data_IF_219359350581
#
_entry.id   IF_219359350581
#
_cell.length_a   1.000
_cell.length_b   1.000
_cell.length_c   1.000
_cell.angle_alpha   90.00
_cell.angle_beta   90.00
_cell.angle_gamma   90.00
#
_symmetry.space_group_name_H-M   'P 1'
#
loop_
_entity.id
_entity.type
_entity.pdbx_description
1 polymer ?
#
# COMPACT_ATOMS: atom_id res chain seq x y z
N UNK A 1 -26.61 -36.15 30.42
CA UNK A 1 -24.74 -35.49 30.07
C UNK A 1 -25.52 -34.89 28.87
N UNK A 2 -25.31 -33.90 28.66
CA UNK A 2 -25.69 -32.90 27.57
C UNK A 2 -24.85 -31.86 27.34
N UNK A 3 -24.22 -31.91 26.13
CA UNK A 3 -23.45 -30.59 25.06
C UNK A 3 -22.50 -30.26 25.35
N UNK A 4 -21.71 -30.39 24.82
CA UNK A 4 -20.50 -29.19 24.95
C UNK A 4 -21.31 -28.22 23.94
N UNK A 5 -21.27 -26.75 24.66
CA UNK A 5 -21.53 -25.56 24.33
C UNK A 5 -20.14 -24.83 23.77
N UNK A 6 -19.54 -25.18 22.53
CA UNK A 6 -18.79 -24.23 22.16
C UNK A 6 -18.66 -22.71 21.95
N UNK A 7 -18.72 -22.29 22.45
CA UNK A 7 -18.94 -20.53 22.80
C UNK A 7 -18.09 -20.30 21.84
N UNK A 8 -18.45 -19.97 20.41
CA UNK A 8 -18.10 -18.66 19.52
C UNK A 8 -17.68 -17.60 20.09
N UNK A 9 -16.23 -17.54 20.14
CA UNK A 9 -15.34 -16.27 19.92
C UNK A 9 -15.39 -15.71 18.86
N UNK A 10 -16.39 -15.01 18.39
CA UNK A 10 -16.58 -14.00 17.34
C UNK A 10 -15.73 -12.65 18.31
N UNK A 11 -14.63 -12.69 17.83
CA UNK A 11 -13.72 -11.29 18.02
C UNK A 11 -14.31 -10.50 17.78
N UNK A 12 -14.93 -9.57 18.74
CA UNK A 12 -15.34 -8.37 18.49
C UNK A 12 -14.33 -7.04 19.22
N UNK A 13 -13.89 -6.92 17.73
CA UNK A 13 -12.32 -5.95 18.01
C UNK A 13 -13.16 -4.87 18.44
N UNK A 14 -13.32 -4.80 19.47
CA UNK A 14 -13.68 -3.39 20.61
C UNK A 14 -13.20 -1.85 19.77
N UNK A 15 -14.42 -1.33 19.29
CA UNK A 15 -13.21 0.11 18.60
C UNK A 15 -12.62 0.80 19.81
N UNK A 16 -11.62 1.17 19.34
CA UNK A 16 -10.52 1.58 20.18
C UNK A 16 -11.00 2.91 21.13
N UNK A 17 -11.12 3.31 22.39
CA UNK A 17 -11.41 4.84 22.99
C UNK A 17 -10.58 5.28 22.76
N UNK A 18 -11.43 6.70 22.52
CA UNK A 18 -10.19 7.55 22.11
C UNK A 18 -9.47 7.97 23.29
N UNK A 19 -8.06 8.52 22.92
CA UNK A 19 -7.36 9.18 23.77
C UNK A 19 -7.87 10.67 24.20
N UNK A 20 -8.07 10.69 25.61
CA UNK A 20 -7.79 11.75 26.28
C UNK A 20 -6.94 12.26 27.20
N UNK A 21 -5.98 12.11 26.66
CA UNK A 21 -4.65 12.49 27.54
C UNK A 21 -4.29 11.24 28.20
N UNK A 22 -5.28 10.53 28.48
CA UNK A 22 -5.29 9.49 29.62
C UNK A 22 -3.76 8.21 29.28
N UNK A 23 -3.55 7.92 30.05
CA UNK A 23 -2.19 6.78 29.69
C UNK A 23 -2.77 5.88 29.70
N UNK A 24 -3.47 5.38 30.28
CA UNK A 24 -4.24 4.16 30.66
C UNK A 24 -5.37 3.64 29.14
N UNK A 25 -5.68 5.01 28.75
CA UNK A 25 -6.29 4.61 27.46
C UNK A 25 -5.21 4.78 26.22
N UNK A 26 -4.49 5.82 26.33
CA UNK A 26 -3.11 5.19 24.90
C UNK A 26 -2.57 3.86 24.76
N UNK A 27 -2.30 3.46 26.69
CA UNK A 27 -2.02 2.01 26.33
C UNK A 27 -2.83 0.67 25.73
N UNK A 28 -3.98 1.32 26.29
CA UNK A 28 -5.20 0.27 25.51
C UNK A 28 -5.46 0.50 23.61
N UNK A 29 -5.14 1.76 23.51
CA UNK A 29 -5.44 2.29 22.19
C UNK A 29 -4.14 1.48 21.44
N UNK A 30 -3.33 1.63 21.67
CA UNK A 30 -1.79 1.35 20.69
C UNK A 30 -1.28 0.09 20.67
N UNK A 31 -1.85 -0.76 21.70
CA UNK A 31 -1.98 -2.38 21.45
C UNK A 31 -3.19 -2.97 20.60
N UNK A 32 -4.21 -1.89 20.49
CA UNK A 32 -5.18 -2.28 19.48
C UNK A 32 -4.71 -2.06 17.96
N UNK A 33 -4.04 -0.70 17.93
CA UNK A 33 -4.43 -0.14 16.84
C UNK A 33 -2.55 -0.46 16.29
N UNK A 34 -1.58 -0.12 16.54
CA UNK A 34 -0.46 0.00 16.20
C UNK A 34 0.44 -1.57 16.37
N UNK A 35 0.69 -1.87 15.19
CA UNK A 35 1.45 -3.46 15.48
C UNK A 35 2.75 -3.17 14.48
N UNK A 36 3.67 -3.66 15.22
CA UNK A 36 5.14 -4.25 14.26
C UNK A 36 6.16 -3.40 14.96
N UNK A 37 7.59 -3.29 14.33
CA UNK A 37 8.97 -2.67 15.18
C UNK A 37 8.85 -1.23 15.22
N UNK A 38 8.61 -0.87 14.44
CA UNK A 38 8.42 0.74 14.11
C UNK A 38 7.49 1.42 14.92
N UNK A 39 6.51 0.86 15.20
CA UNK A 39 5.32 1.32 15.84
C UNK A 39 5.50 0.68 17.51
N UNK A 40 6.23 0.04 17.83
CA UNK A 40 6.89 -0.39 19.49
C UNK A 40 7.72 1.02 19.70
N UNK A 41 8.63 0.78 18.59
CA UNK A 41 9.61 1.59 19.12
C UNK A 41 9.27 3.43 19.15
N UNK A 42 8.15 3.57 18.27
CA UNK A 42 7.76 5.11 18.16
C UNK A 42 6.71 4.98 19.72
N UNK A 43 5.71 3.90 20.30
CA UNK A 43 4.47 4.31 20.40
C UNK A 43 5.64 4.24 22.29
N UNK A 44 7.07 3.65 22.31
CA UNK A 44 7.61 3.32 23.56
C UNK A 44 7.83 5.16 23.79
N UNK A 45 8.94 5.20 22.51
CA UNK A 45 9.21 6.52 22.82
C UNK A 45 8.27 8.10 23.32
N UNK A 46 7.10 7.41 22.39
CA UNK A 46 5.60 8.36 23.24
C UNK A 46 5.52 7.94 24.33
N UNK A 47 5.51 7.18 24.52
CA UNK A 47 4.99 6.74 26.36
C UNK A 47 6.04 7.82 27.20
N UNK A 48 7.76 7.47 26.59
CA UNK A 48 8.98 8.04 28.08
C UNK A 48 8.52 10.07 27.88
N UNK A 49 8.39 10.63 26.83
CA UNK A 49 8.58 11.66 26.12
C UNK A 49 7.12 12.43 27.27
N UNK A 50 5.96 11.58 27.41
CA UNK A 50 4.37 12.37 27.86
C UNK A 50 4.17 11.71 29.32
N UNK A 51 4.50 10.08 29.31
CA UNK A 51 3.78 9.55 30.49
C UNK A 51 4.91 9.46 31.82
N UNK A 52 5.96 10.08 31.75
CA UNK A 52 6.96 10.33 33.07
C UNK A 52 6.28 9.54 34.30
N UNK A 53 6.99 8.54 34.98
CA UNK A 53 6.13 7.91 36.00
C UNK A 53 5.28 8.48 36.78
N UNK A 54 5.04 9.53 37.17
CA UNK A 54 4.38 10.30 37.92
C UNK A 54 3.10 11.07 37.23
N UNK A 55 3.44 10.86 35.52
CA UNK A 55 2.46 11.74 34.87
C UNK A 55 1.00 10.85 34.76
N UNK A 56 -0.17 10.97 35.57
CA UNK A 56 -1.29 10.24 34.68
C UNK A 56 -1.70 10.78 33.91
N UNK A 57 -1.56 11.77 33.53
CA UNK A 57 -2.28 12.79 32.14
C UNK A 57 -1.36 13.52 31.51
N UNK A 58 -1.49 13.53 30.03
CA UNK A 58 -0.72 15.08 29.40
C UNK A 58 -1.50 15.74 29.04
N UNK A 59 -1.34 17.04 28.88
CA UNK A 59 -2.05 18.10 28.46
C UNK A 59 -3.30 17.83 26.90
N UNK A 60 -2.21 16.51 26.11
CA UNK A 60 -2.18 16.47 24.50
C UNK A 60 -4.26 16.31 25.10
N UNK A 61 -4.62 17.25 23.11
CA UNK A 61 -5.95 16.84 22.81
C UNK A 61 -5.50 15.57 21.81
N UNK A 62 -6.85 15.20 22.05
CA UNK A 62 -7.11 13.77 21.07
C UNK A 62 -6.44 14.77 19.25
N UNK A 63 -6.85 15.45 19.33
CA UNK A 63 -6.16 16.16 17.79
C UNK A 63 -4.74 16.64 17.45
N UNK A 64 -3.81 16.79 18.97
CA UNK A 64 -2.27 16.99 18.62
C UNK A 64 -1.96 14.82 18.45
N UNK A 65 -2.79 14.50 19.23
CA UNK A 65 -2.05 12.83 19.30
C UNK A 65 -2.41 12.59 17.41
N UNK A 66 -3.52 12.88 17.00
CA UNK A 66 -3.74 12.34 16.03
C UNK A 66 -2.64 13.16 14.80
N UNK A 67 -2.39 14.23 14.95
CA UNK A 67 -1.33 14.60 14.06
C UNK A 67 0.14 13.95 13.72
N UNK A 68 0.24 14.11 15.39
CA UNK A 68 1.86 13.16 15.56
C UNK A 68 1.90 11.48 15.06
N UNK A 69 1.07 11.06 15.19
CA UNK A 69 1.09 9.66 15.16
C UNK A 69 0.69 9.61 13.67
N UNK A 70 -0.11 10.27 12.87
CA UNK A 70 -0.39 10.89 11.36
C UNK A 70 1.35 10.90 10.78
N UNK A 71 1.75 12.32 11.42
CA UNK A 71 3.08 12.37 10.94
C UNK A 71 4.17 11.17 11.08
N UNK A 72 4.28 10.70 12.15
CA UNK A 72 5.28 9.27 12.29
C UNK A 72 4.66 8.19 11.24
N UNK A 73 3.75 8.43 10.90
CA UNK A 73 3.34 6.88 9.81
C UNK A 73 2.84 7.31 8.49
N UNK A 74 2.90 8.72 8.29
CA UNK A 74 2.63 9.18 6.82
C UNK A 74 3.16 8.58 6.03
N UNK A 75 4.33 8.68 6.11
CA UNK A 75 4.97 7.73 4.54
C UNK A 75 5.14 6.03 4.58
N UNK A 76 5.04 5.26 5.80
CA UNK A 76 4.67 4.29 5.83
C UNK A 76 3.05 3.70 5.30
N UNK A 77 1.96 4.65 5.63
CA UNK A 77 0.84 4.86 4.77
C UNK A 77 0.64 4.95 3.52
N UNK A 78 1.01 5.70 3.22
CA UNK A 78 1.50 6.28 1.90
C UNK A 78 1.65 5.09 1.11
N UNK A 79 2.55 4.39 1.46
CA UNK A 79 3.64 3.42 0.94
C UNK A 79 2.87 2.37 0.84
N UNK A 80 2.39 1.79 1.57
CA UNK A 80 0.61 0.56 1.66
C UNK A 80 -0.23 0.67 0.78
N UNK A 81 -0.41 2.28 1.42
CA UNK A 81 -1.57 2.02 0.22
C UNK A 81 -1.08 2.33 -1.46
N UNK A 82 0.24 2.83 -1.95
CA UNK A 82 0.60 2.34 -3.07
C UNK A 82 0.95 1.51 -3.67
N UNK A 83 1.10 0.40 -2.64
CA UNK A 83 1.22 -1.25 -2.62
C UNK A 83 -0.06 -1.40 -2.57
N UNK A 84 -0.97 -1.47 -2.51
CA UNK A 84 -2.44 -1.49 -2.62
C UNK A 84 -3.15 -1.25 -4.05
N UNK A 85 -2.18 0.20 -4.41
CA UNK A 85 -2.77 0.94 -5.85
C UNK A 85 -2.22 -0.82 -6.92
N UNK A 86 -0.88 -0.53 -7.06
CA UNK A 86 0.02 -1.68 -7.79
C UNK A 86 -0.74 -2.58 -7.94
N UNK A 87 -1.37 -3.63 -6.80
CA UNK A 87 -2.14 -4.93 -6.66
C UNK A 87 -3.14 -4.86 -7.30
N UNK A 88 -3.83 -3.83 -7.68
CA UNK A 88 -5.52 -3.27 -8.19
C UNK A 88 -4.84 -3.17 -9.35
N UNK A 89 -3.94 -2.47 -10.10
CA UNK A 89 -3.30 -1.60 -11.32
C UNK A 89 -4.01 -2.52 -12.10
N UNK A 90 -5.12 -1.84 -13.16
CA UNK A 90 -4.87 -2.64 -14.83
C UNK A 90 -4.99 -1.40 -15.78
N UNK A 91 -4.14 -2.01 -16.72
CA UNK A 91 -4.42 -1.18 -18.06
C UNK A 91 -5.96 -1.09 -18.56
N UNK A 92 -6.73 -1.85 -18.37
CA UNK A 92 -8.10 -1.76 -19.04
C UNK A 92 -7.94 -1.12 -20.54
N UNK A 93 -8.58 -0.13 -20.94
CA UNK A 93 -9.06 0.26 -22.14
C UNK A 93 -8.22 1.52 -22.49
N UNK A 94 -7.26 2.17 -21.45
CA UNK A 94 -6.52 3.41 -21.49
C UNK A 94 -5.20 2.85 -22.69
N UNK A 95 -4.41 3.68 -22.91
CA UNK A 95 -3.51 3.83 -23.75
C UNK A 95 -2.14 3.15 -22.69
N UNK A 96 -1.38 2.36 -23.30
CA UNK A 96 -0.64 1.60 -22.56
C UNK A 96 0.79 3.04 -21.64
N UNK A 97 0.60 3.90 -22.21
CA UNK A 97 1.95 4.86 -21.78
C UNK A 97 1.32 5.74 -20.55
N UNK A 98 -0.17 5.80 -20.30
CA UNK A 98 -0.49 6.55 -19.02
C UNK A 98 -0.96 5.70 -17.88
N UNK A 99 -0.82 4.21 -18.40
CA UNK A 99 -0.56 2.79 -17.26
C UNK A 99 0.40 3.04 -16.60
N UNK A 100 1.84 3.53 -17.60
CA UNK A 100 3.25 3.51 -17.00
C UNK A 100 3.62 4.43 -16.25
N UNK A 101 2.67 5.61 -16.61
CA UNK A 101 3.28 6.54 -15.82
C UNK A 101 2.25 6.61 -14.21
N UNK A 102 1.13 5.84 -14.52
CA UNK A 102 0.43 5.67 -12.85
C UNK A 102 1.56 4.78 -12.04
N UNK A 103 1.98 3.67 -12.78
CA UNK A 103 2.69 2.84 -12.07
C UNK A 103 3.98 3.33 -11.59
N UNK A 104 4.59 4.16 -12.09
CA UNK A 104 5.79 4.52 -12.14
C UNK A 104 5.70 5.81 -10.68
N UNK A 105 4.47 6.51 -10.85
CA UNK A 105 3.87 7.25 -9.52
C UNK A 105 3.79 6.44 -8.26
N UNK A 106 3.09 5.21 -8.27
CA UNK A 106 2.99 4.12 -7.11
C UNK A 106 4.30 3.85 -6.31
N UNK A 107 4.95 3.28 -7.63
CA UNK A 107 6.39 2.76 -7.71
C UNK A 107 7.04 3.79 -6.74
N UNK A 108 7.34 4.78 -6.93
CA UNK A 108 7.81 5.80 -6.13
C UNK A 108 7.58 6.35 -4.94
N UNK A 109 6.42 6.18 -4.60
CA UNK A 109 5.35 6.53 -3.31
C UNK A 109 5.76 5.19 -2.28
N UNK A 110 5.42 3.59 -2.97
CA UNK A 110 5.67 2.68 -2.75
C UNK A 110 7.22 2.23 -2.06
N UNK A 111 8.66 2.49 -2.86
CA UNK A 111 10.23 2.86 -2.83
C UNK A 111 10.08 1.50 -3.98
N UNK A 112 9.37 1.22 -4.82
CA UNK A 112 10.12 0.07 -5.55
C UNK A 112 10.86 0.50 -6.65
N UNK A 113 11.70 -0.22 -7.03
CA UNK A 113 12.64 -0.28 -8.34
C UNK A 113 12.08 -0.70 -9.39
N UNK A 114 13.10 -0.54 -10.64
CA UNK A 114 12.86 -1.08 -12.10
C UNK A 114 13.42 -2.35 -11.84
N UNK A 115 14.25 -2.66 -11.16
CA UNK A 115 14.92 -3.57 -10.97
C UNK A 115 14.15 -4.85 -10.20
N UNK A 116 13.20 -4.37 -9.35
CA UNK A 116 12.48 -5.16 -8.17
C UNK A 116 11.30 -6.57 -8.99
N UNK A 117 11.80 -7.54 -8.82
CA UNK A 117 11.10 -8.64 -9.38
C UNK A 117 9.23 -8.64 -9.47
N UNK A 118 8.96 -7.88 -8.77
CA UNK A 118 7.47 -7.84 -8.31
C UNK A 118 6.46 -6.70 -9.34
N UNK A 119 7.65 -5.88 -9.50
CA UNK A 119 7.31 -4.95 -11.01
C UNK A 119 7.22 -5.59 -12.08
N UNK A 120 8.39 -6.08 -12.44
CA UNK A 120 8.46 -6.75 -13.68
C UNK A 120 6.75 -8.01 -13.80
N UNK A 121 6.96 -8.35 -12.47
CA UNK A 121 5.76 -9.60 -12.60
C UNK A 121 4.40 -8.75 -12.80
N UNK A 122 4.27 -7.68 -12.12
CA UNK A 122 2.85 -6.37 -11.95
C UNK A 122 3.00 -6.26 -13.66
N UNK A 123 3.53 -5.82 -14.36
CA UNK A 123 3.65 -5.40 -15.86
C UNK A 123 3.27 -6.50 -16.48
N UNK A 124 3.58 -7.66 -16.05
CA UNK A 124 3.11 -9.18 -16.97
C UNK A 124 1.43 -9.43 -16.94
N UNK A 125 0.98 -9.04 -15.41
CA UNK A 125 -0.48 -9.60 -15.24
C UNK A 125 -1.15 -8.34 -15.18
N UNK A 126 -0.67 -7.36 -15.24
CA UNK A 126 -1.80 -6.26 -15.30
C UNK A 126 -2.06 -5.41 -16.88
N UNK A 127 -1.11 -5.50 -17.66
CA UNK A 127 -1.13 -4.96 -19.07
C UNK A 127 -2.02 -5.52 -19.82
N UNK A 128 -2.52 -5.16 -21.05
CA UNK A 128 -3.32 -6.44 -21.41
C UNK A 128 -2.70 -7.24 -22.09
N UNK A 129 -3.88 -8.53 -21.88
CA UNK A 129 -2.96 -9.62 -22.32
C UNK A 129 -2.71 -10.12 -23.89
N UNK A 130 -3.28 -9.32 -24.68
CA UNK A 130 -3.00 -9.83 -26.30
C UNK A 130 -1.90 -8.68 -26.40
N UNK A 131 -1.22 -7.79 -25.69
CA UNK A 131 -0.07 -6.76 -25.81
C UNK A 131 0.87 -7.97 -25.29
N UNK A 132 0.62 -8.51 -24.09
CA UNK A 132 1.81 -9.37 -23.14
C UNK A 132 2.33 -10.42 -24.21
N UNK A 133 1.24 -11.28 -24.96
CA UNK A 133 1.45 -12.05 -25.47
C UNK A 133 2.14 -12.13 -27.11
N UNK A 134 2.38 -10.32 -27.70
CA UNK A 134 2.74 -10.27 -28.64
C UNK A 134 4.44 -9.92 -28.39
N UNK A 135 4.46 -9.65 -26.90
CA UNK A 135 5.79 -9.48 -26.35
C UNK A 135 6.65 -11.04 -26.30
N UNK A 136 5.93 -11.43 -25.56
CA UNK A 136 6.02 -13.42 -25.43
C UNK A 136 6.83 -13.52 -26.97
N UNK A 137 6.26 -13.78 -28.23
CA UNK A 137 6.23 -14.42 -29.44
C UNK A 137 7.31 -13.56 -29.89
N UNK A 138 8.18 -12.21 -29.56
CA UNK A 138 9.38 -11.76 -29.93
C UNK A 138 10.30 -12.80 -30.02
N UNK A 139 11.31 -12.78 -30.60
CA UNK A 139 12.54 -13.24 -31.08
C UNK A 139 13.43 -13.30 -29.07
N UNK A 140 13.05 -12.09 -29.40
CA UNK A 140 13.75 -11.34 -28.19
C UNK A 140 13.36 -11.63 -26.92
N UNK A 141 13.80 -12.17 -25.32
CA UNK A 141 13.14 -12.10 -24.69
C UNK A 141 13.52 -10.96 -23.60
N UNK A 142 12.40 -10.43 -23.16
CA UNK A 142 12.56 -8.73 -22.61
C UNK A 142 13.14 -9.37 -20.87
N UNK A 143 13.62 -8.72 -20.36
CA UNK A 143 14.22 -9.34 -18.96
C UNK A 143 13.98 -7.91 -18.00
N UNK A 144 13.93 -6.42 -18.65
CA UNK A 144 14.64 -5.46 -18.01
C UNK A 144 13.01 -4.88 -18.04
N UNK A 145 12.74 -3.81 -17.11
CA UNK A 145 11.30 -2.64 -16.90
C UNK A 145 11.39 -2.09 -18.45
N UNK A 146 12.55 -0.99 -18.68
CA UNK A 146 12.37 0.05 -19.72
C UNK A 146 12.34 -1.13 -20.89
N UNK A 147 12.45 -2.33 -21.27
CA UNK A 147 12.90 -3.14 -22.05
C UNK A 147 11.33 -3.02 -22.51
N UNK A 148 10.36 -3.58 -21.81
CA UNK A 148 8.68 -4.01 -21.76
C UNK A 148 7.77 -2.68 -21.65
N UNK A 149 8.40 -1.94 -20.86
CA UNK A 149 7.70 -0.45 -21.31
C UNK A 149 7.97 -0.05 -22.91
N UNK A 150 9.07 -0.08 -23.59
CA UNK A 150 9.27 0.51 -24.80
C UNK A 150 8.63 -0.35 -25.92
N UNK A 151 8.52 -1.71 -25.79
CA UNK A 151 8.18 -2.67 -26.75
C UNK A 151 5.99 -2.66 -26.83
N UNK A 152 6.03 -2.27 -25.22
CA UNK A 152 4.62 -2.58 -25.17
C UNK A 152 3.74 -1.13 -25.81
N UNK A 153 4.90 0.28 -25.56
CA UNK A 153 4.06 1.23 -25.91
C UNK A 153 4.10 1.26 -27.35
N UNK A 154 5.08 1.12 -28.30
CA UNK A 154 5.09 0.92 -29.39
C UNK A 154 4.16 -0.30 -29.94
N UNK A 155 3.63 -1.22 -29.65
CA UNK A 155 2.93 -2.15 -29.84
C UNK A 155 1.19 -1.54 -29.71
N UNK A 156 1.06 -0.57 -28.86
CA UNK A 156 -0.12 -0.13 -28.47
C UNK A 156 -0.35 0.78 -29.60
N UNK A 157 0.40 1.72 -29.91
CA UNK A 157 0.63 2.99 -31.16
C UNK A 157 -0.21 2.22 -31.99
N UNK A 158 1.21 1.45 -32.61
CA UNK A 158 0.55 0.59 -33.72
C UNK A 158 -1.10 0.24 -34.04
N UNK A 159 -1.48 -0.02 -32.97
CA UNK A 159 -2.75 -0.58 -33.10
C UNK A 159 -3.71 0.42 -33.01
N UNK A 160 -3.14 1.41 -32.41
CA UNK A 160 -4.10 2.59 -32.09
C UNK A 160 -4.15 3.28 -33.87
N UNK A 161 -2.91 3.31 -34.47
CA UNK A 161 -2.90 3.90 -35.84
C UNK A 161 -3.75 3.07 -36.71
N UNK A 162 -3.42 2.07 -36.68
CA UNK A 162 -4.34 1.08 -37.52
C UNK A 162 -6.04 1.47 -37.29
N UNK A 163 -6.50 1.39 -36.43
CA UNK A 163 -7.70 1.78 -35.95
C UNK A 163 -8.31 2.80 -36.63
N UNK A 164 -7.63 4.01 -36.14
CA UNK A 164 -7.56 5.01 -36.83
C UNK A 164 -7.72 5.19 -38.82
N UNK A 165 -6.61 4.30 -39.35
CA UNK A 165 -6.70 4.00 -40.69
C UNK A 165 -7.77 3.46 -41.39
N UNK A 166 -8.84 2.65 -40.18
CA UNK A 166 -10.37 1.61 -40.76
C UNK A 166 -11.47 2.86 -40.13
N UNK A 167 -11.44 3.79 -39.98
CA UNK A 167 -12.72 4.71 -38.83
C UNK A 167 -13.06 5.94 -40.57
#
# INVERSE_FOLDING_TARGET
MADAEQKDRKGHIAKPEYFDGSKTKFKAWWRQVLTGPKAEVWSQNYYDQFFRDDTESSEKTWAVFKMEITDAFQDSNLAAQAQIKIDHLHQGQRPVEEYFQELEILMTQAGYKKEDQYILKTIRTSVNEALVDKVYGQVTVLTTYDGWKAVLIKLDNAWQERQQEKA
#
